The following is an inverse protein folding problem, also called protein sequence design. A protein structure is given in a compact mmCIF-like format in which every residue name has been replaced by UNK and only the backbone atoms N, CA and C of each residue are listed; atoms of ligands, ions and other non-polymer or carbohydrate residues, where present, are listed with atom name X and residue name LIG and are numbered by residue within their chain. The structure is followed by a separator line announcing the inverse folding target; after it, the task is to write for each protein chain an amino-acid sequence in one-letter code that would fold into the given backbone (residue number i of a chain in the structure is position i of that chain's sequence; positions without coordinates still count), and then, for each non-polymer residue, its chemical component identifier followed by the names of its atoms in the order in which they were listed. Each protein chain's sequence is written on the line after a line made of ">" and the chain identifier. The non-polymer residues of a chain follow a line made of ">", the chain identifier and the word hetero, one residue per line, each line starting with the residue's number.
data_IF_752170284800
#
_entry.id   IF_752170284800
#
_cell.length_a   1.000
_cell.length_b   1.000
_cell.length_c   1.000
_cell.angle_alpha   90.00
_cell.angle_beta   90.00
_cell.angle_gamma   90.00
#
_symmetry.space_group_name_H-M   'P 1'
#
loop_
_entity.id
_entity.type
_entity.pdbx_description
1 polymer ?
#
# COMPACT_ATOMS: atom_id res chain seq x y z
N UNK A 1 10.72 4.10 -9.74
CA UNK A 1 10.42 2.75 -9.65
C UNK A 1 10.17 2.72 -8.25
N UNK A 2 9.77 0.83 -8.19
CA UNK A 2 9.09 0.53 -7.35
C UNK A 2 8.33 -0.77 -7.42
N UNK A 3 7.59 -1.20 -6.36
CA UNK A 3 6.89 -2.97 -6.11
C UNK A 3 5.32 -2.00 -5.95
N UNK A 4 4.45 -3.02 -6.39
CA UNK A 4 2.77 -2.38 -6.35
C UNK A 4 2.26 -3.60 -5.84
N UNK A 5 2.47 -4.12 -4.41
CA UNK A 5 1.87 -5.56 -4.13
C UNK A 5 0.27 -6.14 -4.27
N UNK A 6 -0.32 -6.65 -4.35
CA UNK A 6 -1.48 -6.91 -4.13
C UNK A 6 -1.78 -7.20 -2.49
N UNK A 7 -2.63 -6.21 -1.69
CA UNK A 7 -2.62 -6.42 -0.30
C UNK A 7 -1.31 -6.31 0.11
N UNK A 8 -1.47 -6.40 1.49
CA UNK A 8 -0.61 -6.28 2.52
C UNK A 8 0.57 -7.45 3.40
N UNK A 9 0.12 -8.81 2.90
CA UNK A 9 0.28 -9.85 3.53
C UNK A 9 1.83 -10.43 3.21
N UNK A 10 2.57 -10.46 4.27
CA UNK A 10 4.11 -10.70 4.29
C UNK A 10 4.98 -9.53 3.89
N UNK A 11 4.56 -8.23 4.24
CA UNK A 11 5.50 -6.76 3.72
C UNK A 11 6.62 -6.36 4.70
N UNK A 12 6.19 -7.07 5.88
CA UNK A 12 7.07 -6.61 6.98
C UNK A 12 8.67 -7.20 6.62
N UNK A 13 8.30 -8.71 6.43
CA UNK A 13 9.18 -9.96 6.05
C UNK A 13 9.86 -9.55 4.64
N UNK A 14 9.33 -8.96 3.29
CA UNK A 14 9.07 -8.68 2.16
C UNK A 14 10.32 -7.44 2.05
N UNK A 15 9.97 -6.05 2.56
CA UNK A 15 10.58 -5.17 3.03
C UNK A 15 12.27 -5.09 2.47
N UNK A 16 12.64 -5.75 4.03
CA UNK A 16 14.40 -5.67 4.14
C UNK A 16 14.73 -6.70 3.01
N UNK A 17 14.06 -7.45 2.51
CA UNK A 17 14.32 -8.07 1.56
C UNK A 17 14.42 -7.25 -0.09
N UNK A 18 13.69 -6.75 -0.42
CA UNK A 18 13.52 -5.91 -1.66
C UNK A 18 14.20 -4.32 -1.26
N UNK A 19 14.62 -4.02 -0.03
CA UNK A 19 15.85 -3.33 -0.39
C UNK A 19 17.55 -3.19 -0.30
N UNK A 20 17.82 -5.00 -0.07
CA UNK A 20 19.15 -5.13 -0.06
C UNK A 20 19.11 -5.91 -1.67
N UNK A 21 18.52 -5.87 -1.97
CA UNK A 21 18.47 -6.68 -3.54
C UNK A 21 18.19 -5.13 -4.66
N UNK A 22 17.84 -4.20 -3.94
CA UNK A 22 17.58 -3.12 -4.29
C UNK A 22 18.90 -2.04 -4.04
N UNK A 23 19.66 -2.36 -3.42
CA UNK A 23 21.04 -1.28 -3.40
C UNK A 23 21.83 -2.31 -4.15
N UNK A 24 22.11 -3.85 -3.90
CA UNK A 24 23.01 -4.67 -4.83
C UNK A 24 22.52 -4.31 -5.85
N UNK A 25 21.78 -4.00 -6.67
CA UNK A 25 21.20 -4.27 -8.08
C UNK A 25 21.63 -3.10 -8.52
N UNK A 26 22.07 -1.53 -7.77
CA UNK A 26 22.88 -0.65 -7.98
C UNK A 26 21.94 0.53 -8.71
N UNK A 27 20.46 0.40 -8.12
CA UNK A 27 19.37 1.34 -8.59
C UNK A 27 19.36 2.39 -7.94
N UNK A 28 19.96 3.06 -7.46
CA UNK A 28 20.56 4.28 -6.89
C UNK A 28 20.44 4.85 -5.39
N UNK A 29 20.54 6.02 -4.75
CA UNK A 29 20.57 6.03 -3.52
C UNK A 29 18.79 5.96 -2.73
N UNK A 30 17.75 6.04 -3.61
CA UNK A 30 16.69 6.12 -3.12
C UNK A 30 16.13 4.79 -3.01
N UNK A 31 15.29 4.57 -2.20
CA UNK A 31 14.46 3.19 -1.84
C UNK A 31 13.57 3.70 -2.54
N UNK A 32 13.20 1.95 -3.28
CA UNK A 32 11.73 1.61 -3.87
C UNK A 32 10.89 2.63 -3.17
N UNK A 33 9.63 2.71 -4.50
CA UNK A 33 8.34 3.63 -4.13
C UNK A 33 7.70 1.91 -3.59
N UNK A 34 7.01 1.31 -2.72
CA UNK A 34 6.14 -0.09 -1.88
C UNK A 34 4.77 0.92 -2.26
N UNK A 35 3.58 0.51 -2.93
CA UNK A 35 2.65 0.96 -3.14
C UNK A 35 1.38 -0.48 -2.37
N UNK A 36 1.21 -0.97 -1.45
CA UNK A 36 0.53 -1.80 -1.08
C UNK A 36 -1.03 -1.46 -1.86
N UNK A 37 -1.67 -2.45 -2.74
CA UNK A 37 -2.70 -2.41 -3.87
C UNK A 37 -3.88 -3.32 -3.11
N UNK A 38 -4.88 -3.13 -3.78
CA UNK A 38 -6.47 -3.74 -3.72
C UNK A 38 -6.78 -3.56 -1.94
N UNK A 39 -6.49 -2.93 -1.05
CA UNK A 39 -6.22 -2.77 0.23
C UNK A 39 -7.86 -2.78 0.73
N UNK A 40 -8.10 -3.60 1.67
CA UNK A 40 -9.45 -3.11 2.51
C UNK A 40 -9.26 -2.42 3.76
N UNK A 41 -9.87 -1.07 3.75
CA UNK A 41 -8.88 -0.10 5.03
C UNK A 41 -9.39 -0.15 6.32
N UNK A 42 -8.38 -0.35 7.53
CA UNK A 42 -8.57 -0.20 8.59
C UNK A 42 -7.61 1.01 9.66
N UNK A 43 -8.30 1.75 10.24
CA UNK A 43 -7.12 2.63 10.98
C UNK A 43 -6.05 1.41 11.17
N UNK A 44 -6.09 0.58 11.78
CA UNK A 44 -4.65 -0.21 12.40
C UNK A 44 -4.33 -0.74 11.36
N UNK A 45 -4.85 -0.93 10.02
CA UNK A 45 -4.11 -1.57 8.93
C UNK A 45 -2.97 -0.69 8.06
N UNK A 46 -3.71 0.99 8.11
CA UNK A 46 -3.03 2.08 8.10
C UNK A 46 -1.63 2.39 8.49
N UNK A 47 -2.03 2.78 9.53
CA UNK A 47 -0.88 3.01 10.77
C UNK A 47 0.37 2.20 10.67
N UNK A 48 -0.29 0.52 10.57
CA UNK A 48 1.04 -0.70 10.48
C UNK A 48 1.60 -0.46 8.96
N UNK A 49 1.32 -0.09 7.91
CA UNK A 49 1.97 0.48 6.44
C UNK A 49 2.66 1.99 7.02
N UNK A 50 2.00 3.18 7.74
CA UNK A 50 2.63 4.00 7.92
C UNK A 50 4.37 3.50 8.78
N UNK A 51 4.12 2.54 9.80
CA UNK A 51 5.60 2.14 10.66
C UNK A 51 5.83 1.21 9.58
N UNK A 52 5.91 0.95 8.71
CA UNK A 52 6.82 0.05 7.61
C UNK A 52 7.30 0.78 6.38
N UNK A 53 7.02 2.41 6.89
CA UNK A 53 7.48 3.27 6.18
C UNK A 53 7.16 3.27 4.45
N UNK A 54 5.68 3.13 4.70
CA UNK A 54 5.24 3.29 3.06
C UNK A 54 3.79 4.21 3.04
N UNK A 55 4.39 5.27 2.07
CA UNK A 55 3.90 6.81 2.47
C UNK A 55 2.36 6.32 1.76
N UNK A 56 2.15 5.38 1.05
CA UNK A 56 1.12 5.40 -0.10
C UNK A 56 0.19 3.97 -0.14
N UNK A 57 -0.94 3.92 -0.40
CA UNK A 57 -1.37 2.44 -0.82
C UNK A 57 -3.15 2.90 -1.74
N UNK A 58 -3.17 2.08 -2.22
CA UNK A 58 -4.47 2.01 -2.90
C UNK A 58 -5.54 0.96 -2.05
N UNK A 59 -6.67 1.94 -2.36
CA UNK A 59 -7.86 1.34 -1.77
C UNK A 59 -8.63 0.48 -2.07
N UNK A 60 -8.79 -0.66 -2.06
CA UNK A 60 -10.25 -1.19 -3.05
C UNK A 60 -11.48 -0.37 -2.69
N UNK A 61 -12.17 -0.16 -3.66
CA UNK A 61 -13.62 -0.20 -3.88
C UNK A 61 -14.50 -1.45 -4.17
N UNK A 62 -15.26 -2.04 -3.64
CA UNK A 62 -16.27 -2.57 -4.30
C UNK A 62 -16.41 -3.06 -5.12
N UNK A 63 -16.40 -3.98 -5.90
CA UNK A 63 -17.03 -4.62 -7.33
C UNK A 63 -18.98 -4.19 -6.94
N UNK A 64 -19.81 -3.31 -7.78
CA UNK A 64 -21.13 -3.20 -7.73
C UNK A 64 -21.64 -1.89 -8.46
N UNK A 65 -22.88 -1.68 -8.40
CA UNK A 65 -23.35 -0.40 -8.49
C UNK A 65 -22.86 0.97 -8.00
N UNK A 66 -23.14 1.81 -9.32
CA UNK A 66 -21.98 3.21 -9.17
C UNK A 66 -22.44 3.69 -7.67
N UNK A 67 -23.93 3.79 -6.98
CA UNK A 67 -24.15 4.65 -5.77
C UNK A 67 -23.57 3.56 -4.82
N UNK A 68 -23.16 2.10 -4.98
CA UNK A 68 -22.27 1.73 -3.64
C UNK A 68 -20.64 1.98 -4.09
N UNK A 69 -20.35 1.98 -4.92
CA UNK A 69 -18.73 2.48 -5.44
C UNK A 69 -18.96 3.73 -4.61
N UNK A 70 -19.85 4.96 -4.77
CA UNK A 70 -19.80 6.49 -4.40
C UNK A 70 -19.93 6.23 -2.65
N UNK A 71 -20.62 5.66 -2.55
CA UNK A 71 -20.99 5.94 -0.96
C UNK A 71 -19.87 5.36 0.06
N UNK A 72 -18.78 4.17 -0.61
CA UNK A 72 -17.87 3.51 -0.23
C UNK A 72 -16.91 4.59 -0.60
N UNK A 73 -16.56 5.34 -1.26
CA UNK A 73 -15.70 6.00 -1.71
C UNK A 73 -15.99 7.42 -0.62
N UNK A 74 -16.80 8.14 -0.55
CA UNK A 74 -17.23 8.34 0.57
C UNK A 74 -16.74 8.38 1.95
N UNK A 75 -17.38 7.22 2.33
CA UNK A 75 -16.94 6.89 3.64
C UNK A 75 -15.49 6.38 3.60
N UNK A 76 -14.48 6.50 3.03
CA UNK A 76 -13.25 6.28 2.96
C UNK A 76 -12.44 7.88 2.92
N UNK A 77 -13.40 8.92 2.69
CA UNK A 77 -12.55 9.99 2.76
C UNK A 77 -12.21 10.34 4.98
N UNK A 78 -13.02 9.63 6.02
CA UNK A 78 -12.33 9.38 7.16
C UNK A 78 -10.88 8.89 7.40
N UNK A 79 -10.39 8.93 6.03
CA UNK A 79 -8.60 8.34 6.21
C UNK A 79 -7.85 9.28 5.72
N UNK A 80 -8.13 10.41 5.29
CA UNK A 80 -7.68 11.28 4.62
C UNK A 80 -7.75 12.56 5.97
#
# INVERSE_FOLDING_TARGET
>A
DGWIPIGGSGLADALPVLHETWERAGRGPERPMVVPSFVEPSPGKLEHYAELGIDQVVLRLPAGEETEVLRTLDAYARYL
#
